data_IF_155430066018
#
_entry.id   IF_155430066018
#
_cell.length_a   1.000
_cell.length_b   1.000
_cell.length_c   1.000
_cell.angle_alpha   90.00
_cell.angle_beta   90.00
_cell.angle_gamma   90.00
#
_symmetry.space_group_name_H-M   'P 1'
#
loop_
_entity.id
_entity.type
_entity.pdbx_description
1 polymer ?
#
# COMPACT_ATOMS: atom_id res chain seq x y z
N UNK A 1 16.97 -13.71 5.18
CA UNK A 1 15.58 -13.65 5.23
C UNK A 1 14.74 -14.98 4.23
N UNK A 2 13.61 -15.15 5.18
CA UNK A 2 12.95 -16.10 4.46
C UNK A 2 12.01 -15.42 3.44
N UNK A 3 11.89 -16.06 2.28
CA UNK A 3 10.91 -15.73 1.05
C UNK A 3 9.52 -16.76 1.15
N UNK A 4 8.50 -16.26 1.81
CA UNK A 4 7.10 -16.38 2.22
C UNK A 4 6.67 -16.87 0.22
N UNK A 5 5.98 -17.78 0.61
CA UNK A 5 5.29 -17.56 -0.90
C UNK A 5 4.19 -16.05 -1.08
N UNK A 6 4.38 -15.23 -0.45
CA UNK A 6 4.17 -13.93 -0.44
C UNK A 6 4.71 -13.09 -0.07
N UNK A 7 6.02 -13.12 0.20
CA UNK A 7 6.67 -11.58 -0.02
C UNK A 7 7.90 -11.93 1.38
N UNK A 8 8.78 -11.18 1.13
CA UNK A 8 9.81 -11.17 2.18
C UNK A 8 9.79 -10.86 3.51
N UNK A 9 10.02 -11.96 4.55
CA UNK A 9 9.24 -11.36 6.09
C UNK A 9 10.46 -10.99 6.96
N UNK A 10 10.75 -10.33 7.94
CA UNK A 10 9.75 -9.16 7.46
C UNK A 10 10.17 -8.19 6.24
N UNK A 11 8.64 -7.23 5.56
CA UNK A 11 8.99 -6.49 4.67
C UNK A 11 9.76 -5.65 4.72
N UNK A 12 10.74 -4.95 4.11
CA UNK A 12 11.73 -4.47 4.23
C UNK A 12 11.36 -2.74 4.15
N UNK A 13 12.42 -1.98 4.69
CA UNK A 13 12.00 -0.51 5.05
C UNK A 13 11.14 0.09 4.03
N UNK A 14 11.45 -0.15 2.85
CA UNK A 14 11.05 0.69 1.48
C UNK A 14 9.59 -0.17 1.57
N UNK A 15 9.21 -0.85 1.64
CA UNK A 15 7.99 -1.48 1.19
C UNK A 15 7.04 -1.14 2.04
N UNK A 16 7.76 -0.85 4.10
CA UNK A 16 6.84 -0.40 4.87
C UNK A 16 6.48 1.18 4.51
N UNK A 17 7.50 1.86 4.05
CA UNK A 17 7.01 3.24 3.94
C UNK A 17 6.15 3.61 3.14
N UNK A 18 6.18 2.80 1.68
CA UNK A 18 5.63 2.90 0.57
C UNK A 18 3.89 2.20 1.41
N UNK A 19 3.46 0.99 2.16
CA UNK A 19 2.81 1.07 2.41
C UNK A 19 1.61 2.25 3.24
N UNK A 20 3.03 3.18 4.50
CA UNK A 20 2.47 3.85 5.36
C UNK A 20 2.11 5.14 4.17
N UNK A 21 2.89 5.33 2.99
CA UNK A 21 2.34 6.52 2.66
C UNK A 21 1.24 6.40 1.77
N UNK A 22 0.65 5.37 0.98
CA UNK A 22 -0.81 5.16 0.76
C UNK A 22 -1.63 4.93 1.55
N UNK A 23 -1.22 4.53 2.98
CA UNK A 23 -2.01 4.31 4.11
C UNK A 23 -2.96 5.49 5.03
N UNK A 24 -1.56 6.84 4.96
CA UNK A 24 -2.06 7.68 4.97
C UNK A 24 -3.16 8.13 4.86
N UNK A 25 -2.92 8.41 3.23
CA UNK A 25 -4.12 8.88 2.08
C UNK A 25 -5.72 7.92 2.54
N UNK A 26 -5.46 6.84 2.39
CA UNK A 26 -6.55 6.16 2.29
C UNK A 26 -7.11 6.64 4.10
N UNK A 27 -6.27 6.43 5.07
CA UNK A 27 -7.16 6.69 5.94
C UNK A 27 -7.32 8.01 6.42
N UNK A 28 -6.64 9.17 5.75
CA UNK A 28 -7.25 10.54 5.82
C UNK A 28 -8.68 11.12 4.90
N UNK A 29 -8.76 10.06 4.24
CA UNK A 29 -10.15 10.08 2.86
C UNK A 29 -11.01 8.77 3.02
N UNK A 30 -11.04 8.04 4.31
CA UNK A 30 -11.67 7.08 4.29
C UNK A 30 -13.12 7.00 4.23
N UNK A 31 -13.89 7.92 4.20
CA UNK A 31 -15.24 8.06 3.80
C UNK A 31 -15.10 8.63 2.73
N UNK A 32 -14.77 9.00 1.77
CA UNK A 32 -14.91 9.70 0.38
C UNK A 32 -14.46 8.59 -0.49
N UNK A 33 -14.61 9.15 -1.79
CA UNK A 33 -14.03 8.51 -3.15
C UNK A 33 -13.59 8.63 -3.97
N UNK A 34 -12.29 8.10 -3.71
CA UNK A 34 -10.80 8.48 -3.97
C UNK A 34 -10.58 8.09 -5.55
N UNK A 35 -10.00 8.85 -6.20
CA UNK A 35 -9.29 8.17 -7.86
C UNK A 35 -7.30 8.38 -7.30
N UNK A 36 -7.56 6.94 -7.68
CA UNK A 36 -5.84 6.59 -8.20
C UNK A 36 -5.83 6.35 -9.88
N UNK A 37 -4.05 6.91 -9.76
CA UNK A 37 -3.90 6.81 -10.93
C UNK A 37 -2.30 6.50 -11.04
N UNK A 38 -1.96 5.59 -11.74
CA UNK A 38 -1.06 5.20 -12.00
C UNK A 38 0.28 6.14 -12.99
N UNK A 39 1.03 6.61 -12.14
CA UNK A 39 1.78 7.90 -12.54
C UNK A 39 2.74 6.87 -13.96
N UNK A 40 2.99 7.46 -15.19
CA UNK A 40 3.58 6.75 -15.93
C UNK A 40 5.42 7.56 -15.80
N UNK A 41 6.66 6.64 -15.76
CA UNK A 41 7.67 6.50 -15.07
C UNK A 41 8.07 8.26 -15.64
N UNK A 42 8.13 8.82 -16.49
CA UNK A 42 8.60 10.33 -16.80
C UNK A 42 7.48 11.45 -16.26
N UNK A 43 6.35 11.49 -14.91
CA UNK A 43 6.07 12.20 -14.00
C UNK A 43 6.75 11.58 -13.01
N UNK A 44 7.61 12.51 -12.81
CA UNK A 44 8.55 12.48 -11.29
C UNK A 44 7.25 13.23 -10.38
N UNK A 45 6.82 12.81 -9.14
CA UNK A 45 6.40 13.85 -7.81
C UNK A 45 6.83 15.04 -7.53
N UNK A 46 6.80 16.24 -7.21
CA UNK A 46 7.32 17.25 -7.08
C UNK A 46 8.70 16.91 -5.64
N UNK A 47 9.44 18.12 -5.92
CA UNK A 47 10.71 17.50 -5.16
C UNK A 47 10.61 17.09 -3.46
N UNK A 48 10.47 16.07 -3.08
CA UNK A 48 10.65 15.82 -1.81
C UNK A 48 9.05 14.96 -1.85
N UNK A 49 8.24 14.82 -2.56
CA UNK A 49 7.47 14.06 -2.18
C UNK A 49 7.07 12.70 -3.20
N UNK A 50 6.79 11.41 -3.05
CA UNK A 50 7.35 10.38 -3.33
C UNK A 50 5.56 10.02 -4.26
N UNK A 51 4.41 10.68 -3.82
CA UNK A 51 3.39 10.58 -4.54
C UNK A 51 2.63 11.99 -5.12
N UNK A 52 1.69 12.22 -6.08
CA UNK A 52 1.25 13.54 -6.51
C UNK A 52 -0.10 13.22 -5.53
N UNK A 53 -0.75 14.55 -4.65
CA UNK A 53 -1.80 14.61 -3.77
C UNK A 53 -2.68 15.29 -4.87
N UNK A 54 -3.73 15.67 -5.12
CA UNK A 54 -4.62 16.54 -5.79
C UNK A 54 -5.91 16.47 -5.04
N UNK A 55 -6.67 16.59 -3.77
CA UNK A 55 -7.50 16.59 -3.58
C UNK A 55 -8.08 15.31 -3.14
N UNK A 56 -9.28 14.67 -4.00
CA UNK A 56 -9.16 12.91 -3.68
C UNK A 56 -8.34 12.45 -4.40
N UNK A 57 -7.63 13.01 -5.66
CA UNK A 57 -6.80 12.34 -6.51
C UNK A 57 -5.16 11.72 -6.25
N UNK A 58 -5.17 10.03 -5.76
CA UNK A 58 -3.90 10.00 -6.05
C UNK A 58 -2.77 9.28 -6.74
N UNK A 59 -2.14 10.57 -7.26
CA UNK A 59 -0.88 9.81 -8.44
C UNK A 59 0.10 8.83 -7.81
N UNK A 60 -0.13 7.87 -7.81
CA UNK A 60 1.59 7.37 -7.51
C UNK A 60 1.87 6.42 -8.46
N UNK A 61 3.60 6.27 -8.34
CA UNK A 61 4.55 5.70 -9.31
C UNK A 61 4.18 4.03 -9.08
N UNK A 62 3.76 2.74 -10.01
CA UNK A 62 3.90 1.58 -9.78
C UNK A 62 4.55 0.75 -9.40
N UNK A 63 5.65 1.48 -9.16
CA UNK A 63 6.65 0.56 -8.51
C UNK A 63 6.38 0.74 -6.73
N UNK A 64 5.68 1.86 -6.14
CA UNK A 64 5.24 2.30 -5.14
C UNK A 64 4.57 1.40 -4.79
N UNK A 65 3.43 1.37 -5.85
CA UNK A 65 2.42 1.07 -5.69
C UNK A 65 2.36 -0.93 -5.17
N UNK A 66 3.48 -1.16 -5.92
CA UNK A 66 4.07 -2.73 -5.95
C UNK A 66 4.69 -2.68 -4.18
N UNK A 67 5.80 -1.97 -4.06
CA UNK A 67 6.47 -1.92 -2.96
C UNK A 67 4.95 -1.94 -1.77
N UNK A 68 4.14 -0.83 -1.64
CA UNK A 68 2.84 -1.21 -0.78
C UNK A 68 2.10 -2.90 -0.99
N UNK A 69 1.98 -2.99 -2.12
CA UNK A 69 1.03 -4.85 -1.83
C UNK A 69 2.25 -5.28 -1.90
N UNK A 70 3.33 -5.45 -1.58
CA UNK A 70 4.42 -6.59 -1.26
C UNK A 70 4.27 -6.33 0.48
N UNK A 71 4.58 -5.37 1.13
CA UNK A 71 3.97 -4.74 2.31
C UNK A 71 2.74 -5.43 2.78
N UNK A 72 1.61 -5.02 1.75
CA UNK A 72 0.22 -5.35 2.19
C UNK A 72 -0.01 -7.06 2.41
N UNK A 73 0.48 -7.70 1.43
CA UNK A 73 0.83 -9.42 1.47
C UNK A 73 1.14 -9.96 2.79
N UNK A 74 2.36 -9.61 2.89
CA UNK A 74 2.91 -9.80 4.10
C UNK A 74 2.41 -9.49 5.75
N UNK A 75 1.43 -8.30 6.15
CA UNK A 75 0.83 -7.56 6.91
C UNK A 75 -0.55 -8.96 6.91
N UNK A 76 -1.02 -8.89 5.77
CA UNK A 76 -2.21 -9.76 6.18
C UNK A 76 -2.13 -11.23 6.14
N UNK A 77 -1.20 -12.10 5.58
CA UNK A 77 -0.72 -13.07 5.61
C UNK A 77 -0.04 -13.74 7.15
N UNK A 78 0.61 -12.66 7.68
CA UNK A 78 1.14 -12.79 9.21
C UNK A 78 -0.28 -12.73 10.06
N UNK A 79 -1.00 -11.98 9.60
CA UNK A 79 -2.06 -11.59 10.66
C UNK A 79 -3.53 -12.27 10.53
N UNK A 80 -3.56 -12.38 9.74
CA UNK A 80 -5.38 -13.52 8.65
C UNK A 80 -5.80 -14.27 10.17
N UNK A 81 -4.87 -14.85 10.78
CA UNK A 81 -5.04 -15.80 11.80
C UNK A 81 -5.34 -15.55 13.64
N UNK A 82 -4.60 -14.11 13.45
CA UNK A 82 -5.04 -14.07 15.18
C UNK A 82 -6.55 -13.66 15.33
N UNK A 83 -6.49 -13.53 16.86
CA UNK A 83 -8.13 -13.47 17.21
C UNK A 83 -7.72 -11.82 17.73
N UNK A 84 -6.49 -11.69 17.90
CA UNK A 84 -6.39 -9.79 18.57
C UNK A 84 -7.45 -9.33 17.35
N UNK A 85 -8.05 -8.09 18.07
CA UNK A 85 -8.44 -7.30 17.28
C UNK A 85 -7.53 -6.25 16.41
N UNK A 86 -6.66 -5.42 17.12
CA UNK A 86 -5.66 -4.41 16.67
C UNK A 86 -4.83 -5.85 15.42
N UNK A 87 -4.68 -6.90 15.12
CA UNK A 87 -4.24 -7.80 13.99
C UNK A 87 -5.28 -7.87 12.68
N UNK A 88 -6.57 -8.26 13.45
CA UNK A 88 -7.84 -8.09 12.70
C UNK A 88 -7.96 -7.11 11.82
N UNK A 89 -8.26 -5.92 12.45
CA UNK A 89 -7.94 -4.68 11.81
C UNK A 89 -6.48 -4.23 10.38
N UNK A 90 -5.50 -4.58 11.23
CA UNK A 90 -4.26 -5.15 10.22
C UNK A 90 -4.64 -5.26 8.91
N UNK A 91 -5.16 -6.33 9.13
CA UNK A 91 -5.35 -7.43 8.18
C UNK A 91 -6.74 -6.84 7.15
N UNK A 92 -7.33 -6.47 7.45
CA UNK A 92 -8.51 -5.39 6.99
C UNK A 92 -8.03 -4.55 6.03
N UNK A 93 -7.56 -3.44 6.65
CA UNK A 93 -6.78 -2.39 5.81
C UNK A 93 -5.71 -2.99 4.71
N UNK A 94 -5.13 -4.00 5.03
CA UNK A 94 -3.70 -4.71 4.38
C UNK A 94 -4.66 -5.27 2.68
N UNK A 95 -6.35 -5.55 3.17
CA UNK A 95 -7.01 -6.16 2.15
C UNK A 95 -7.06 -5.27 0.89
N UNK A 96 -7.28 -4.08 1.24
CA UNK A 96 -7.22 -2.92 0.60
C UNK A 96 -6.58 -2.61 -0.46
N UNK A 97 -5.45 -2.83 -0.37
CA UNK A 97 -4.00 -2.78 -1.37
C UNK A 97 -3.82 -4.07 -1.98
N UNK A 98 -4.56 -5.03 -1.46
CA UNK A 98 -4.56 -6.48 -2.35
C UNK A 98 -5.02 -6.40 -3.35
N UNK A 99 -6.52 -6.01 -2.93
CA UNK A 99 -7.35 -5.83 -4.35
C UNK A 99 -6.73 -4.75 -4.68
N UNK A 100 -6.45 -3.65 -4.79
CA UNK A 100 -5.95 -3.00 -5.69
C UNK A 100 -4.90 -3.20 -6.52
N UNK A 101 -4.10 -4.46 -5.98
CA UNK A 101 -2.92 -4.49 -6.74
C UNK A 101 -3.46 -5.63 -8.00
N UNK A 102 -4.36 -5.99 -7.69
CA UNK A 102 -5.36 -7.10 -8.84
C UNK A 102 -5.25 -6.11 -9.75
N UNK A 103 -5.79 -4.66 -9.71
CA UNK A 103 -6.26 -4.02 -11.06
C UNK A 103 -5.05 -3.62 -11.92
N UNK A 104 -3.55 -3.65 -11.33
CA UNK A 104 -2.67 -3.17 -11.88
C UNK A 104 -1.48 -4.39 -12.59
N UNK A 105 -1.89 -5.33 -13.62
CA UNK A 105 -0.97 -6.14 -13.65
C UNK A 105 0.59 -5.95 -14.26
#
# INVERSE_FOLDING_TARGET
MAATAWGPQPPCPEHTHAYRIVSDFFQKHRRDVVEIEVLPPAIAPPSGSPVLEDGLCLGVPKRLLAAAFIAACSIFFDKRTSSDPSSVEAALDATVYIILGAFFP
#
